data_IF_332751480810
#
_entry.id   IF_332751480810
#
_cell.length_a   1.000
_cell.length_b   1.000
_cell.length_c   1.000
_cell.angle_alpha   90.00
_cell.angle_beta   90.00
_cell.angle_gamma   90.00
#
_symmetry.space_group_name_H-M   'P 1'
#
loop_
_entity.id
_entity.type
_entity.pdbx_description
1 polymer ?
#
# COMPACT_ATOMS: atom_id res chain seq x y z
N UNK A 1 18.54 -12.59 4.45
CA UNK A 1 16.98 -12.27 4.33
C UNK A 1 16.56 -13.55 4.89
N UNK A 2 16.02 -14.14 6.15
CA UNK A 2 15.03 -14.66 5.98
C UNK A 2 13.85 -15.19 5.49
N UNK A 3 13.19 -16.45 5.68
CA UNK A 3 11.93 -16.53 5.73
C UNK A 3 10.90 -15.85 6.46
N UNK A 4 10.07 -15.10 6.46
CA UNK A 4 9.15 -14.85 7.59
C UNK A 4 7.82 -15.33 7.61
N UNK A 5 7.74 -15.84 8.93
CA UNK A 5 6.55 -16.58 8.79
C UNK A 5 5.29 -16.41 10.36
N UNK A 6 4.52 -15.95 9.54
CA UNK A 6 3.08 -15.37 10.83
C UNK A 6 1.98 -15.80 10.41
N UNK A 7 2.03 -16.09 12.50
CA UNK A 7 0.80 -16.94 12.89
C UNK A 7 -0.07 -16.40 13.84
N UNK A 8 -1.08 -17.34 13.89
CA UNK A 8 -2.21 -16.64 14.94
C UNK A 8 -3.13 -17.92 14.99
N UNK A 9 -3.05 -18.04 16.58
CA UNK A 9 -3.42 -18.93 17.20
C UNK A 9 -2.74 -20.63 16.86
N UNK A 10 -1.33 -20.34 16.16
CA UNK A 10 -0.85 -21.97 15.82
C UNK A 10 -1.22 -22.07 13.89
N UNK A 11 -2.03 -20.96 13.17
CA UNK A 11 -1.99 -20.96 11.81
C UNK A 11 -1.47 -20.40 11.74
N UNK A 12 -0.72 -21.01 10.31
CA UNK A 12 0.32 -20.34 9.52
C UNK A 12 -0.47 -19.19 8.04
N UNK A 13 -0.95 -18.09 8.40
CA UNK A 13 -1.19 -17.30 7.29
C UNK A 13 -0.55 -16.66 6.73
N UNK A 14 1.00 -16.74 6.86
CA UNK A 14 1.84 -15.94 5.67
C UNK A 14 3.50 -16.70 6.02
N UNK A 15 3.82 -17.22 4.70
CA UNK A 15 5.20 -18.00 4.57
C UNK A 15 5.60 -17.01 3.53
N UNK A 16 7.04 -16.13 4.00
CA UNK A 16 7.42 -15.37 2.65
C UNK A 16 8.88 -14.73 2.78
N UNK A 17 9.47 -14.35 1.24
CA UNK A 17 10.60 -13.34 1.38
C UNK A 17 10.54 -12.05 1.75
N UNK A 18 9.59 -11.76 1.17
CA UNK A 18 8.50 -10.23 1.14
C UNK A 18 8.88 -9.65 2.35
N UNK A 19 9.49 -8.55 2.89
CA UNK A 19 9.24 -7.88 3.98
C UNK A 19 7.61 -7.36 4.02
N UNK A 20 7.64 -6.38 3.10
CA UNK A 20 6.20 -6.15 3.10
C UNK A 20 5.25 -6.86 2.94
N UNK A 21 5.35 -8.09 2.26
CA UNK A 21 4.15 -9.14 2.77
C UNK A 21 4.29 -9.46 4.21
N UNK A 22 5.24 -9.99 4.92
CA UNK A 22 5.29 -10.13 5.99
C UNK A 22 4.68 -9.23 6.90
N UNK A 23 4.67 -8.06 6.96
CA UNK A 23 4.30 -6.63 7.64
C UNK A 23 2.77 -6.42 7.47
N UNK A 24 2.38 -6.85 5.78
CA UNK A 24 1.03 -6.94 6.04
C UNK A 24 0.23 -7.82 5.99
N UNK A 25 0.88 -9.11 6.13
CA UNK A 25 0.32 -10.74 7.75
C UNK A 25 0.37 -10.08 8.43
N UNK A 26 0.97 -9.25 9.41
CA UNK A 26 1.28 -9.07 10.89
C UNK A 26 0.00 -7.70 11.15
N UNK A 27 -0.02 -7.19 10.44
CA UNK A 27 -0.62 -5.82 10.30
C UNK A 27 -2.49 -6.08 10.22
N UNK A 28 -2.24 -7.72 9.95
CA UNK A 28 -3.92 -8.08 10.01
C UNK A 28 -3.72 -9.07 11.01
N UNK A 29 -3.27 -9.98 11.43
CA UNK A 29 -3.41 -10.37 12.04
C UNK A 29 -3.06 -10.13 13.70
N UNK A 30 -2.82 -8.94 13.85
CA UNK A 30 -2.46 -7.98 15.25
C UNK A 30 -3.47 -7.46 15.64
N UNK A 31 -4.83 -7.41 14.51
CA UNK A 31 -5.92 -6.80 14.46
C UNK A 31 -7.02 -7.67 14.86
N UNK A 32 -6.81 -8.98 14.70
CA UNK A 32 -7.93 -9.83 14.65
C UNK A 32 -8.81 -10.02 15.74
N UNK A 33 -10.18 -9.25 15.46
CA UNK A 33 -10.80 -9.58 16.77
C UNK A 33 -11.41 -10.97 17.66
N UNK A 34 -11.64 -11.74 16.23
CA UNK A 34 -12.10 -13.31 16.96
C UNK A 34 -10.81 -13.99 18.07
N UNK A 35 -9.79 -13.42 17.43
CA UNK A 35 -8.36 -14.17 18.06
C UNK A 35 -8.32 -13.07 19.50
N UNK A 36 -8.38 -12.07 19.31
CA UNK A 36 -8.59 -11.05 20.27
C UNK A 36 -9.14 -11.36 21.75
N UNK A 37 -10.41 -11.70 21.32
CA UNK A 37 -11.45 -11.54 22.50
C UNK A 37 -11.59 -13.37 23.04
N UNK A 38 -10.75 -14.53 22.06
CA UNK A 38 -10.83 -15.83 23.02
C UNK A 38 -9.35 -15.71 23.32
N UNK A 39 -8.68 -14.82 23.45
CA UNK A 39 -7.23 -14.57 24.13
C UNK A 39 -6.01 -15.04 23.90
N UNK A 40 -6.15 -15.32 22.05
CA UNK A 40 -5.27 -15.94 21.45
C UNK A 40 -3.50 -14.88 21.42
N UNK A 41 -3.00 -15.46 20.68
CA UNK A 41 -1.81 -14.74 20.02
C UNK A 41 -1.55 -14.92 18.95
N UNK A 42 -0.24 -14.04 18.02
CA UNK A 42 0.07 -13.50 17.14
C UNK A 42 1.77 -13.87 17.49
N UNK A 43 2.21 -14.70 16.23
CA UNK A 43 3.34 -14.88 16.33
C UNK A 43 4.27 -14.74 14.81
N UNK A 44 5.28 -13.85 14.81
CA UNK A 44 6.26 -13.64 13.87
C UNK A 44 7.38 -13.90 14.08
N UNK A 45 7.66 -15.01 13.23
CA UNK A 45 9.71 -16.10 13.03
C UNK A 45 9.80 -15.25 11.29
N UNK A 46 11.49 -14.82 11.57
CA UNK A 46 12.08 -14.75 10.69
C UNK A 46 13.62 -16.13 10.65
N UNK A 47 13.24 -17.13 10.00
CA UNK A 47 13.78 -18.50 9.97
C UNK A 47 13.59 -18.81 11.09
N UNK A 48 14.55 -19.46 12.13
CA UNK A 48 14.19 -19.93 13.18
C UNK A 48 13.99 -18.80 14.20
N UNK A 49 13.98 -17.45 14.15
CA UNK A 49 14.08 -16.60 15.43
C UNK A 49 12.68 -16.39 15.71
N UNK A 50 12.42 -16.31 16.77
CA UNK A 50 11.18 -15.60 17.33
C UNK A 50 11.64 -13.80 16.85
N UNK A 51 10.70 -13.11 15.80
CA UNK A 51 10.84 -11.50 16.04
C UNK A 51 10.29 -11.03 17.13
N UNK A 52 8.85 -11.31 17.43
CA UNK A 52 8.14 -10.91 18.13
C UNK A 52 6.86 -12.11 18.62
N UNK A 53 6.08 -11.68 19.57
CA UNK A 53 4.83 -12.40 19.87
C UNK A 53 4.45 -11.72 20.64
N UNK A 54 2.30 -11.43 20.73
CA UNK A 54 1.59 -10.66 21.17
C UNK A 54 0.52 -11.21 21.55
N UNK A 55 -0.46 -10.70 22.02
CA UNK A 55 -2.19 -10.59 21.74
C UNK A 55 -2.64 -9.73 21.20
N UNK A 56 -3.41 -9.97 19.95
CA UNK A 56 -3.72 -8.98 19.38
C UNK A 56 -4.81 -8.10 20.10
N UNK A 57 -5.15 -7.09 19.40
CA UNK A 57 -5.81 -6.30 19.32
C UNK A 57 -7.01 -5.89 18.83
N UNK A 58 -8.37 -5.58 19.09
CA UNK A 58 -9.55 -5.07 17.80
C UNK A 58 -9.20 -4.26 17.33
N UNK A 59 -9.62 -3.95 16.06
CA UNK A 59 -9.05 -2.62 15.44
C UNK A 59 -7.71 -1.92 15.09
N UNK A 60 -7.02 -2.35 16.40
CA UNK A 60 -5.68 -1.83 15.87
C UNK A 60 -4.55 -2.43 15.50
N UNK A 61 -3.54 -2.01 14.43
CA UNK A 61 -3.18 -2.66 13.69
C UNK A 61 -1.58 -2.05 14.37
N UNK A 62 -1.35 -3.20 14.73
CA UNK A 62 -0.06 -2.91 15.83
C UNK A 62 1.55 -2.55 14.57
N UNK A 63 3.01 -2.26 15.23
CA UNK A 63 3.26 -1.55 14.16
C UNK A 63 4.60 -3.01 13.81
N UNK A 64 4.75 -2.93 13.07
CA UNK A 64 5.72 -3.90 12.45
C UNK A 64 6.88 -4.23 13.50
N UNK A 65 7.42 -5.78 14.46
CA UNK A 65 7.98 -5.62 15.09
C UNK A 65 9.34 -5.92 15.09
N UNK A 66 10.04 -5.73 14.00
CA UNK A 66 11.59 -5.86 13.38
C UNK A 66 11.36 -4.76 13.18
N UNK A 67 12.26 -3.77 14.43
CA UNK A 67 12.91 -2.61 14.15
C UNK A 67 14.21 -2.56 13.35
N UNK A 68 14.24 -3.55 12.51
CA UNK A 68 16.07 -4.12 11.90
C UNK A 68 15.16 -3.35 10.40
N UNK A 69 14.15 -3.61 10.23
CA UNK A 69 13.32 -3.84 9.17
C UNK A 69 12.38 -2.11 8.50
N UNK A 70 12.86 -1.44 7.63
CA UNK A 70 11.94 -0.09 7.10
C UNK A 70 10.49 -1.43 6.84
N UNK A 71 9.75 0.06 7.73
CA UNK A 71 8.21 -0.42 7.49
C UNK A 71 7.74 0.17 5.99
N UNK A 72 6.37 -0.51 5.74
CA UNK A 72 7.10 0.14 3.78
C UNK A 72 5.50 1.60 4.49
N UNK A 73 6.37 2.36 3.65
CA UNK A 73 5.76 3.92 3.76
C UNK A 73 5.22 4.74 2.59
N UNK A 74 4.42 5.69 2.48
CA UNK A 74 3.75 6.29 1.39
C UNK A 74 4.54 6.45 0.17
N UNK A 75 5.52 6.12 0.21
CA UNK A 75 6.76 6.49 -1.31
C UNK A 75 6.59 5.04 -1.88
N UNK A 76 6.35 3.78 -0.84
CA UNK A 76 6.49 2.89 -1.59
C UNK A 76 5.08 2.83 -2.36
N UNK A 77 3.71 3.37 -1.58
CA UNK A 77 2.45 3.16 -2.15
C UNK A 77 2.67 4.17 -3.54
N UNK A 78 3.51 5.41 -3.89
CA UNK A 78 3.59 6.22 -4.54
C UNK A 78 4.24 4.97 -5.66
N UNK A 79 5.55 4.82 -5.47
CA UNK A 79 6.57 4.01 -6.08
C UNK A 79 5.65 3.13 -7.29
N UNK A 80 4.54 1.99 -6.06
CA UNK A 80 3.99 0.97 -6.57
C UNK A 80 2.36 1.54 -7.83
N UNK A 81 1.98 2.49 -7.40
CA UNK A 81 1.23 3.43 -7.88
C UNK A 81 1.54 3.77 -9.27
N UNK A 82 2.38 4.14 -9.52
CA UNK A 82 3.33 4.79 -10.65
C UNK A 82 3.90 3.80 -11.60
N UNK A 83 3.82 2.55 -11.03
CA UNK A 83 4.43 1.58 -11.77
C UNK A 83 3.20 0.97 -12.58
N UNK A 84 1.99 0.67 -11.89
CA UNK A 84 0.71 0.66 -11.66
C UNK A 84 -0.12 1.29 -13.27
N UNK A 85 -0.09 2.83 -12.94
CA UNK A 85 -0.82 3.64 -13.92
C UNK A 85 0.51 3.47 -15.35
N UNK A 86 1.62 3.68 -15.32
CA UNK A 86 2.49 3.74 -16.54
C UNK A 86 1.83 2.12 -17.15
N UNK A 87 1.95 1.32 -15.92
CA UNK A 87 1.01 0.16 -17.34
C UNK A 87 0.19 -0.03 -17.89
N UNK A 88 -1.05 0.85 -17.06
CA UNK A 88 -2.28 1.22 -18.32
C UNK A 88 -1.81 2.65 -19.46
N UNK A 89 -0.73 2.39 -19.45
CA UNK A 89 -0.32 3.86 -20.88
C UNK A 89 -1.02 5.36 -20.14
N UNK A 90 -0.72 5.09 -18.68
CA UNK A 90 -0.93 7.08 -18.05
C UNK A 90 0.83 7.37 -17.93
N UNK A 91 1.41 7.98 -18.45
CA UNK A 91 2.79 8.33 -18.43
C UNK A 91 2.71 9.97 -17.61
N UNK A 92 3.77 10.62 -17.34
CA UNK A 92 3.89 11.28 -16.50
C UNK A 92 3.36 12.96 -16.80
N UNK A 93 3.34 12.81 -17.93
CA UNK A 93 2.31 14.01 -18.62
C UNK A 93 0.96 13.85 -18.72
N UNK A 94 0.38 12.77 -18.54
CA UNK A 94 -1.02 12.71 -18.61
C UNK A 94 -1.44 12.49 -17.21
N UNK A 95 -0.68 11.93 -15.92
CA UNK A 95 -0.78 12.64 -14.88
C UNK A 95 -1.11 13.79 -14.36
N UNK A 96 0.60 15.09 -14.56
CA UNK A 96 0.45 16.19 -14.69
C UNK A 96 -0.52 16.70 -15.23
N UNK A 97 -1.26 16.71 -16.48
CA UNK A 97 -2.48 17.22 -16.75
C UNK A 97 -3.34 17.00 -15.85
N UNK A 98 -3.79 15.72 -15.28
CA UNK A 98 -4.59 15.34 -14.70
C UNK A 98 -5.05 15.97 -13.23
N UNK A 99 -3.68 15.99 -12.86
CA UNK A 99 -3.78 17.08 -11.28
C UNK A 99 -4.17 18.63 -11.49
N UNK A 100 -3.22 19.38 -12.66
CA UNK A 100 -3.34 20.49 -13.22
C UNK A 100 -4.85 20.76 -13.72
N UNK A 101 -5.78 20.00 -14.04
CA UNK A 101 -7.32 20.28 -14.39
C UNK A 101 -7.99 20.08 -13.36
N UNK A 102 -7.79 18.96 -11.99
CA UNK A 102 -7.88 19.06 -11.04
C UNK A 102 -8.06 20.16 -10.19
N UNK A 103 -6.89 21.00 -10.64
CA UNK A 103 -6.67 22.26 -9.39
C UNK A 103 -5.52 22.10 -8.89
N UNK A 104 -4.78 21.16 -8.92
CA UNK A 104 -3.45 20.89 -8.13
C UNK A 104 -1.86 21.12 -8.64
N UNK A 105 -1.29 22.31 -9.05
CA UNK A 105 -0.34 22.56 -9.99
C UNK A 105 0.95 21.23 -9.54
N UNK A 106 1.14 21.32 -10.37
CA UNK A 106 2.57 20.35 -10.72
C UNK A 106 3.56 20.23 -11.97
N UNK A 107 4.19 20.23 -11.63
CA UNK A 107 5.30 20.14 -13.27
C UNK A 107 5.60 18.76 -13.60
N UNK A 108 5.56 18.14 -12.63
CA UNK A 108 5.44 16.64 -12.84
C UNK A 108 5.46 15.81 -11.89
N UNK A 109 4.41 14.45 -11.43
CA UNK A 109 3.87 13.72 -11.00
C UNK A 109 5.33 12.60 -10.06
N UNK A 110 5.74 12.08 -10.98
CA UNK A 110 7.06 11.37 -10.41
C UNK A 110 8.14 12.36 -9.78
N UNK A 111 8.06 13.65 -10.00
CA UNK A 111 9.44 14.25 -9.58
C UNK A 111 8.71 14.53 -8.15
N UNK A 112 7.42 14.92 -7.53
CA UNK A 112 6.85 14.70 -6.52
C UNK A 112 7.65 14.67 -5.13
N UNK A 113 7.75 13.26 -5.52
CA UNK A 113 8.81 12.64 -4.68
C UNK A 113 10.34 12.34 -4.38
N UNK A 114 11.02 13.28 -5.41
CA UNK A 114 12.41 13.58 -5.30
C UNK A 114 12.42 14.94 -5.13
N UNK A 115 13.49 15.14 -4.22
CA UNK A 115 14.28 16.53 -3.37
C UNK A 115 15.23 16.96 -4.63
N UNK A 116 15.39 18.55 -4.61
CA UNK A 116 16.58 18.74 -5.66
C UNK A 116 18.01 18.42 -5.19
N UNK A 117 17.92 18.22 -4.13
CA UNK A 117 19.32 17.59 -3.30
C UNK A 117 19.11 15.93 -3.32
N UNK A 118 18.15 15.37 -4.11
CA UNK A 118 18.47 14.26 -4.28
C UNK A 118 18.32 12.82 -3.66
N UNK A 119 16.97 13.78 -2.39
CA UNK A 119 16.52 13.00 -1.12
C UNK A 119 15.19 12.60 -1.91
N UNK A 120 14.71 12.43 -1.08
CA UNK A 120 13.02 11.71 -1.02
C UNK A 120 11.98 11.77 -0.44
N UNK A 121 10.98 12.75 -1.08
CA UNK A 121 10.00 13.35 0.40
C UNK A 121 8.70 12.12 0.21
N UNK A 122 8.28 12.42 1.33
CA UNK A 122 7.29 11.31 1.49
C UNK A 122 6.02 11.86 1.08
N UNK A 123 5.35 11.78 0.35
CA UNK A 123 3.95 12.14 -0.28
C UNK A 123 2.79 11.93 0.62
N UNK A 124 2.11 12.87 0.92
CA UNK A 124 1.11 12.80 1.99
C UNK A 124 0.17 12.02 1.55
N UNK A 125 -1.26 11.66 2.28
CA UNK A 125 -2.23 10.46 2.33
C UNK A 125 -3.10 11.85 1.04
N UNK A 126 -3.33 12.71 1.43
CA UNK A 126 -3.91 14.01 0.54
C UNK A 126 -3.42 13.96 -0.73
N UNK A 127 -2.23 14.06 -1.12
CA UNK A 127 -1.57 14.07 -2.81
C UNK A 127 -2.26 12.43 -3.49
N UNK A 128 -2.08 11.54 -2.58
CA UNK A 128 -2.65 10.10 -3.12
C UNK A 128 -3.87 10.03 -3.61
N UNK A 129 -4.84 10.55 -2.71
CA UNK A 129 -6.18 10.68 -3.08
C UNK A 129 -6.80 11.43 -3.98
N UNK A 130 -5.94 12.85 -4.26
CA UNK A 130 -6.00 14.10 -5.41
C UNK A 130 -5.61 13.40 -6.80
N UNK A 131 -4.82 12.79 -6.68
CA UNK A 131 -4.54 12.17 -7.96
C UNK A 131 -5.33 10.99 -8.27
N UNK A 132 -5.56 10.09 -7.30
CA UNK A 132 -6.67 8.99 -8.18
C UNK A 132 -8.18 9.44 -8.64
N UNK A 133 -8.25 10.57 -7.74
CA UNK A 133 -9.56 11.48 -8.19
C UNK A 133 -9.42 12.16 -9.46
N UNK A 134 -8.23 12.85 -9.96
CA UNK A 134 -7.79 13.53 -10.63
C UNK A 134 -8.07 12.52 -12.20
N UNK A 135 -7.32 11.31 -12.10
CA UNK A 135 -7.20 10.35 -12.93
C UNK A 135 -8.86 9.75 -13.10
N UNK A 136 -9.70 9.48 -12.21
CA UNK A 136 -10.84 8.89 -12.27
C UNK A 136 -11.24 10.23 -13.18
N UNK A 137 -11.67 11.26 -12.84
CA UNK A 137 -12.37 12.26 -13.46
C UNK A 137 -11.78 12.83 -15.08
N UNK A 138 -10.36 12.36 -15.22
CA UNK A 138 -9.47 12.65 -16.34
C UNK A 138 -10.15 11.28 -17.38
N UNK A 139 -10.88 9.95 -16.95
CA UNK A 139 -11.15 9.16 -17.68
C UNK A 139 -12.65 9.49 -18.43
N UNK A 140 -13.31 9.42 -20.41
CA UNK A 140 -14.27 9.09 -20.20
C UNK A 140 -14.87 8.45 -19.91
N UNK A 141 -16.40 8.71 -19.26
CA UNK A 141 -17.39 7.59 -19.52
C UNK A 141 -17.21 6.51 -20.21
N UNK A 142 -16.59 5.12 -19.69
CA UNK A 142 -16.96 3.90 -20.14
C UNK A 142 -18.01 3.17 -20.41
N UNK A 143 -18.99 3.66 -19.91
CA UNK A 143 -20.68 3.13 -19.61
C UNK A 143 -21.62 4.08 -20.37
N UNK A 144 -21.33 4.39 -21.72
CA UNK A 144 -21.75 5.45 -22.52
C UNK A 144 -21.90 4.23 -24.01
N UNK A 145 -21.74 2.98 -24.31
CA UNK A 145 -21.22 2.24 -25.28
C UNK A 145 -22.15 1.03 -25.18
N UNK A 146 -23.20 0.84 -24.36
CA UNK A 146 -24.07 -0.17 -24.97
C UNK A 146 -25.26 0.56 -25.15
N UNK A 147 -26.04 1.00 -26.14
CA UNK A 147 -27.59 0.81 -26.24
C UNK A 147 -27.41 1.81 -27.84
N UNK A 148 -26.77 1.08 -28.97
CA UNK A 148 -27.39 1.63 -30.37
C UNK A 148 -26.82 0.02 -31.34
N UNK A 149 -28.05 -0.45 -30.96
CA UNK A 149 -28.43 -1.73 -31.63
C UNK A 149 -29.57 -2.02 -32.07
N UNK A 150 -30.36 -1.15 -32.60
CA UNK A 150 -31.79 -1.57 -33.03
C UNK A 150 -31.51 -1.66 -34.25
N UNK A 151 -32.50 -2.95 -34.71
CA UNK A 151 -32.79 -3.68 -36.10
C UNK A 151 -33.39 -4.60 -35.86
#
# INVERSE_FOLDING_TARGET
>A
MGEFRIYLDDELLCATRSPVLAQAAWHRASRDARVAEAGGTVRAYEGEVTVAEMHPEPRVGHPWPDGRDRQADLRDVWDSLLRMLAQQGLDDQALTDALNRFGLKTSSVQATVHDDLGGRTIPSAAELVVLLEAIQQAQPDTRSRTDAGGY
#
